data_IF_411594852482
#
_entry.id   IF_411594852482
#
_cell.length_a   1.000
_cell.length_b   1.000
_cell.length_c   1.000
_cell.angle_alpha   90.00
_cell.angle_beta   90.00
_cell.angle_gamma   90.00
#
_symmetry.space_group_name_H-M   'P 1'
#
loop_
_entity.id
_entity.type
_entity.pdbx_description
1 polymer ?
#
# COMPACT_ATOMS: atom_id res chain seq x y z
N UNK A 1 -79.84 -56.02 -28.58
CA UNK A 1 -80.10 -55.96 -26.98
C UNK A 1 -78.36 -55.10 -26.92
N UNK A 2 -78.68 -53.99 -26.31
CA UNK A 2 -77.35 -52.93 -25.39
C UNK A 2 -75.93 -53.82 -25.21
N UNK A 3 -74.82 -53.54 -25.20
CA UNK A 3 -74.12 -52.33 -25.34
C UNK A 3 -72.73 -52.04 -25.31
N UNK A 4 -71.84 -51.05 -25.53
CA UNK A 4 -70.89 -50.59 -25.20
C UNK A 4 -69.38 -51.05 -25.44
N UNK A 5 -68.55 -50.50 -26.48
CA UNK A 5 -67.21 -50.56 -26.26
C UNK A 5 -66.67 -49.29 -25.21
N UNK A 6 -65.59 -49.46 -24.70
CA UNK A 6 -64.90 -48.31 -24.34
C UNK A 6 -63.24 -48.85 -25.18
N UNK A 7 -62.53 -47.63 -25.66
CA UNK A 7 -61.15 -47.66 -25.98
C UNK A 7 -60.13 -47.17 -24.91
N UNK A 8 -59.44 -47.85 -24.90
CA UNK A 8 -58.11 -47.19 -24.31
C UNK A 8 -56.54 -48.11 -25.48
N UNK A 9 -56.03 -46.52 -26.40
CA UNK A 9 -54.90 -46.88 -26.58
C UNK A 9 -53.67 -46.54 -25.84
N UNK A 10 -52.77 -47.59 -25.23
CA UNK A 10 -51.83 -47.65 -24.90
C UNK A 10 -50.59 -46.88 -25.76
N UNK A 11 -49.49 -46.06 -25.85
CA UNK A 11 -48.73 -45.97 -26.38
C UNK A 11 -47.81 -45.63 -25.71
N UNK A 12 -46.27 -47.12 -25.96
CA UNK A 12 -45.17 -47.08 -25.94
C UNK A 12 -44.05 -45.98 -26.04
N UNK A 13 -43.42 -45.54 -25.15
CA UNK A 13 -42.04 -45.19 -25.15
C UNK A 13 -41.24 -45.57 -25.87
N UNK A 14 -40.20 -45.42 -26.40
CA UNK A 14 -38.77 -45.77 -26.75
C UNK A 14 -38.03 -44.99 -25.86
N UNK A 15 -36.93 -46.23 -25.54
CA UNK A 15 -35.80 -46.06 -24.86
C UNK A 15 -34.76 -44.98 -25.31
N UNK A 16 -34.42 -43.99 -24.78
CA UNK A 16 -33.42 -43.16 -25.23
C UNK A 16 -31.76 -43.45 -24.36
N UNK A 17 -31.16 -43.36 -25.06
CA UNK A 17 -29.71 -43.75 -24.80
C UNK A 17 -29.16 -42.95 -24.01
N UNK A 18 -28.43 -43.26 -23.22
CA UNK A 18 -27.81 -43.09 -21.86
C UNK A 18 -26.11 -42.20 -22.88
N UNK A 19 -25.76 -41.04 -23.43
CA UNK A 19 -24.80 -40.59 -23.70
C UNK A 19 -24.21 -39.90 -22.68
N UNK A 20 -23.39 -40.76 -22.41
CA UNK A 20 -22.39 -40.24 -21.01
C UNK A 20 -21.91 -39.37 -21.66
N UNK A 21 -21.86 -37.90 -21.16
CA UNK A 21 -21.62 -36.97 -21.47
C UNK A 21 -19.90 -36.96 -20.48
N UNK A 22 -18.71 -37.40 -21.15
CA UNK A 22 -17.24 -37.04 -20.81
C UNK A 22 -17.31 -35.41 -20.30
N UNK A 23 -17.11 -35.19 -19.27
CA UNK A 23 -16.78 -34.03 -18.91
C UNK A 23 -14.85 -33.95 -18.54
N UNK A 24 -14.57 -33.35 -20.12
CA UNK A 24 -13.11 -33.13 -20.08
C UNK A 24 -12.85 -32.16 -18.74
N UNK A 25 -11.99 -33.13 -17.82
CA UNK A 25 -11.65 -32.22 -16.82
C UNK A 25 -9.63 -31.45 -17.18
N UNK A 26 -10.34 -30.54 -17.43
CA UNK A 26 -8.55 -29.67 -17.58
C UNK A 26 -7.76 -30.53 -16.73
N UNK A 27 -6.34 -30.26 -17.60
CA UNK A 27 -5.44 -31.43 -16.83
C UNK A 27 -5.17 -30.14 -15.92
N UNK A 28 -5.55 -30.67 -14.29
CA UNK A 28 -4.63 -29.71 -13.17
C UNK A 28 -3.30 -29.92 -13.34
N UNK A 29 -2.20 -29.33 -13.35
CA UNK A 29 -1.11 -28.98 -13.34
C UNK A 29 -0.86 -28.98 -12.08
N UNK A 30 -0.70 -30.30 -11.97
CA UNK A 30 -0.05 -30.48 -10.11
C UNK A 30 1.62 -29.99 -10.13
N UNK A 31 1.52 -28.58 -9.63
CA UNK A 31 2.80 -28.48 -9.47
C UNK A 31 3.84 -29.56 -8.76
N UNK A 32 4.72 -29.84 -8.90
CA UNK A 32 5.43 -30.59 -8.05
C UNK A 32 5.83 -29.88 -6.66
N UNK A 33 5.81 -31.12 -5.42
CA UNK A 33 6.32 -30.91 -4.32
C UNK A 33 6.99 -29.62 -4.06
N UNK A 34 7.24 -28.73 -3.60
CA UNK A 34 8.59 -28.43 -2.94
C UNK A 34 9.20 -28.40 -2.11
N UNK A 35 10.31 -28.91 -2.08
CA UNK A 35 11.50 -29.79 -0.93
C UNK A 35 11.68 -28.44 -0.72
N UNK A 36 11.97 -28.10 0.54
CA UNK A 36 12.83 -27.46 1.39
C UNK A 36 14.05 -27.64 1.28
N UNK A 37 14.94 -26.27 0.84
CA UNK A 37 16.48 -25.84 0.89
C UNK A 37 16.53 -25.40 1.72
N UNK A 38 17.92 -25.40 2.51
CA UNK A 38 18.94 -24.34 3.62
C UNK A 38 19.05 -22.57 3.22
N UNK A 39 18.71 -22.35 1.66
CA UNK A 39 18.25 -21.19 1.66
C UNK A 39 16.87 -20.49 1.43
N UNK A 40 15.87 -21.48 2.10
CA UNK A 40 14.69 -21.19 1.33
C UNK A 40 14.41 -20.44 3.38
N UNK A 41 13.30 -19.22 2.81
CA UNK A 41 12.52 -18.66 4.31
C UNK A 41 11.89 -18.95 4.84
N UNK A 42 11.62 -19.37 5.47
CA UNK A 42 10.12 -19.98 5.87
C UNK A 42 9.18 -19.28 6.53
N UNK A 43 8.41 -19.32 6.02
CA UNK A 43 7.06 -18.47 7.06
C UNK A 43 6.36 -19.46 8.26
N UNK A 44 5.93 -18.82 9.35
CA UNK A 44 5.46 -19.43 10.29
C UNK A 44 5.80 -18.81 11.63
N UNK A 45 5.28 -20.03 12.73
CA UNK A 45 5.56 -19.58 14.02
C UNK A 45 6.11 -20.97 14.46
N UNK A 46 7.01 -21.20 15.25
CA UNK A 46 7.79 -22.35 16.02
C UNK A 46 9.44 -22.26 15.88
N UNK A 47 10.14 -22.89 17.04
CA UNK A 47 11.27 -23.21 16.92
C UNK A 47 12.25 -23.68 15.86
N UNK A 48 11.51 -25.07 15.12
CA UNK A 48 12.57 -25.28 14.03
C UNK A 48 11.63 -24.57 13.14
N UNK A 49 11.01 -23.93 12.82
CA UNK A 49 10.66 -22.82 12.01
C UNK A 49 12.10 -21.34 12.20
N UNK A 50 11.74 -21.49 12.89
CA UNK A 50 13.01 -20.22 13.86
C UNK A 50 14.60 -20.48 13.25
N UNK A 51 14.82 -21.66 13.74
CA UNK A 51 16.08 -22.54 13.46
C UNK A 51 16.43 -22.86 12.25
N UNK A 52 15.82 -22.62 11.22
CA UNK A 52 16.02 -22.61 10.07
C UNK A 52 16.95 -22.15 9.14
N UNK A 53 18.14 -22.69 8.35
CA UNK A 53 19.44 -21.89 8.35
C UNK A 53 19.09 -20.70 7.51
N UNK A 54 18.10 -21.02 6.43
CA UNK A 54 17.54 -19.84 5.84
C UNK A 54 16.62 -18.65 6.72
N UNK A 55 16.15 -19.01 7.50
CA UNK A 55 15.68 -17.91 8.55
C UNK A 55 16.69 -17.28 9.28
N UNK A 56 18.04 -18.19 9.98
CA UNK A 56 18.92 -17.69 10.45
C UNK A 56 19.48 -16.52 9.62
N UNK A 57 19.63 -17.13 8.30
CA UNK A 57 20.67 -16.19 7.33
C UNK A 57 19.36 -15.28 7.39
N UNK A 58 18.31 -14.88 6.68
CA UNK A 58 17.64 -14.16 6.53
C UNK A 58 17.76 -13.09 7.96
N UNK A 59 17.60 -13.49 9.04
CA UNK A 59 17.89 -12.77 10.22
C UNK A 59 18.66 -11.81 10.27
N UNK A 60 19.90 -12.43 9.98
CA UNK A 60 21.18 -11.86 10.29
C UNK A 60 21.24 -10.91 8.94
N UNK A 61 20.81 -10.89 7.67
CA UNK A 61 20.98 -9.81 6.27
C UNK A 61 19.88 -9.04 6.65
N UNK A 62 19.36 -9.05 6.95
CA UNK A 62 17.92 -7.95 7.83
C UNK A 62 18.69 -6.88 8.89
N UNK A 63 19.14 -7.90 9.98
CA UNK A 63 20.68 -6.50 10.81
C UNK A 63 21.02 -5.93 9.90
N UNK A 64 21.57 -6.11 8.83
CA UNK A 64 22.35 -5.49 7.85
C UNK A 64 22.22 -4.11 7.48
N UNK A 65 20.15 -3.74 7.85
CA UNK A 65 20.12 -3.07 7.03
C UNK A 65 18.99 -2.24 8.00
N UNK A 66 19.86 -2.48 9.16
CA UNK A 66 19.21 -2.29 10.68
C UNK A 66 19.13 -0.33 10.86
N UNK A 67 18.53 0.23 10.71
CA UNK A 67 18.42 1.95 10.90
C UNK A 67 17.05 2.63 12.03
N UNK A 68 17.73 3.14 13.05
CA UNK A 68 16.29 3.43 13.75
C UNK A 68 15.48 4.40 13.12
N UNK A 69 16.21 4.82 12.45
CA UNK A 69 15.00 5.99 11.64
C UNK A 69 13.81 5.55 10.50
N UNK A 70 14.37 4.08 10.50
CA UNK A 70 13.93 3.24 9.29
C UNK A 70 12.17 3.70 9.20
N UNK A 71 11.47 3.60 10.99
CA UNK A 71 10.52 3.37 10.91
C UNK A 71 9.29 4.37 10.97
N UNK A 72 10.17 5.57 11.19
CA UNK A 72 9.81 7.49 11.36
C UNK A 72 9.77 7.92 10.28
N UNK A 73 11.68 8.07 9.34
CA UNK A 73 11.72 9.02 8.49
C UNK A 73 11.68 8.13 6.89
N UNK A 74 11.25 6.97 6.94
CA UNK A 74 11.43 6.41 5.62
C UNK A 74 9.98 6.39 5.00
N UNK A 75 9.80 6.87 3.57
CA UNK A 75 8.70 6.58 2.97
C UNK A 75 8.25 5.05 2.44
N UNK A 76 6.94 4.66 2.01
CA UNK A 76 6.94 3.49 1.13
C UNK A 76 7.53 3.13 0.28
N UNK A 77 7.87 3.79 -0.77
CA UNK A 77 8.90 3.81 -1.56
C UNK A 77 10.68 3.17 -0.99
N UNK A 78 10.73 4.17 0.10
CA UNK A 78 12.01 3.28 0.30
C UNK A 78 12.15 2.45 1.15
N UNK A 79 11.28 2.11 2.07
CA UNK A 79 10.67 0.74 2.47
C UNK A 79 10.78 -0.36 1.80
N UNK A 80 9.95 -0.38 0.51
CA UNK A 80 10.10 -1.33 -0.28
C UNK A 80 11.36 -1.33 -1.23
N UNK A 81 11.92 -0.50 -1.41
CA UNK A 81 13.53 -0.18 -2.28
C UNK A 81 14.28 -1.44 -1.20
N UNK A 82 14.37 -1.27 -0.08
CA UNK A 82 15.34 -2.08 0.92
C UNK A 82 14.69 -3.35 1.61
N UNK A 83 13.94 -3.61 1.06
CA UNK A 83 13.04 -5.17 1.13
C UNK A 83 13.16 -5.44 -0.12
N UNK A 84 13.21 -4.71 -1.50
CA UNK A 84 13.59 -5.39 -2.71
C UNK A 84 14.92 -5.66 -2.71
N UNK A 85 15.81 -5.63 -1.71
CA UNK A 85 17.13 -5.17 -2.17
C UNK A 85 17.78 -6.49 -1.29
N UNK A 86 17.05 -6.99 -0.30
CA UNK A 86 17.47 -8.32 0.70
C UNK A 86 16.06 -9.61 -0.07
N UNK A 87 14.93 -8.87 -0.72
CA UNK A 87 14.54 -9.99 -1.28
C UNK A 87 15.60 -11.14 -2.73
N UNK A 88 16.23 -9.30 -3.41
CA UNK A 88 17.20 -10.42 -4.62
C UNK A 88 18.00 -10.96 -4.47
N UNK A 89 18.66 -10.66 -2.78
CA UNK A 89 19.98 -11.19 -2.58
C UNK A 89 19.47 -12.65 -2.46
N UNK A 90 18.62 -12.80 -1.69
CA UNK A 90 17.84 -14.20 -1.35
C UNK A 90 17.75 -15.00 -2.48
N UNK A 91 16.93 -14.24 -3.49
CA UNK A 91 16.85 -15.07 -5.00
C UNK A 91 18.01 -15.64 -5.67
N UNK A 92 19.10 -14.50 -5.44
CA UNK A 92 20.56 -14.56 -6.23
C UNK A 92 21.25 -16.03 -5.66
N UNK A 93 21.34 -16.33 -4.37
CA UNK A 93 21.75 -17.71 -3.73
C UNK A 93 21.39 -18.51 -4.45
N UNK A 94 23.20 -19.80 -4.39
CA UNK A 94 23.21 -20.76 -5.44
C UNK A 94 23.23 -22.05 -4.30
N UNK A 95 21.46 -23.21 -4.34
CA UNK A 95 20.90 -22.68 -4.41
C UNK A 95 20.07 -21.34 -4.52
N UNK A 96 18.91 -21.11 -5.81
CA UNK A 96 18.20 -19.75 -5.12
C UNK A 96 17.41 -19.92 -4.10
N UNK A 97 17.41 -18.84 -3.37
CA UNK A 97 16.30 -18.85 -2.26
C UNK A 97 15.08 -18.41 -2.12
N UNK A 98 13.97 -19.30 -1.85
CA UNK A 98 12.60 -18.69 -2.00
C UNK A 98 12.18 -18.50 -0.92
N UNK A 99 11.33 -17.28 -0.51
CA UNK A 99 10.07 -17.32 0.68
C UNK A 99 8.89 -18.21 0.32
N UNK A 100 8.86 -19.32 1.68
CA UNK A 100 8.43 -20.19 1.31
C UNK A 100 6.40 -20.05 2.60
N UNK A 101 5.83 -20.08 2.11
CA UNK A 101 4.30 -20.70 3.44
C UNK A 101 3.60 -21.98 3.09
N UNK A 102 3.65 -22.50 4.44
CA UNK A 102 2.52 -23.69 4.26
C UNK A 102 1.41 -23.72 3.64
N UNK A 103 1.22 -24.77 2.77
CA UNK A 103 -0.29 -24.89 2.22
C UNK A 103 -1.40 -24.84 2.88
N UNK A 104 -2.73 -24.47 2.24
CA UNK A 104 -3.61 -24.57 3.23
C UNK A 104 -4.05 -24.56 4.72
N UNK A 105 -5.42 -24.32 5.46
CA UNK A 105 -5.59 -23.44 6.29
C UNK A 105 -6.26 -24.38 7.72
N UNK A 106 -5.52 -26.11 7.21
CA UNK A 106 -5.73 -27.39 7.74
C UNK A 106 -4.71 -27.66 9.18
N UNK A 107 -4.99 -28.83 9.53
CA UNK A 107 -4.24 -29.28 10.23
C UNK A 107 -2.73 -29.73 9.65
N UNK A 108 -1.99 -28.92 9.26
CA UNK A 108 -0.76 -29.08 8.82
C UNK A 108 0.40 -29.81 9.32
N UNK A 109 0.56 -30.74 9.26
CA UNK A 109 1.99 -31.59 9.25
C UNK A 109 3.01 -30.98 10.02
N UNK A 110 3.65 -30.77 11.93
CA UNK A 110 4.12 -30.05 12.40
C UNK A 110 5.72 -30.61 11.37
N UNK A 111 6.40 -29.51 12.08
CA UNK A 111 7.97 -29.73 11.17
C UNK A 111 8.03 -29.23 9.91
N UNK A 112 9.18 -29.74 9.08
CA UNK A 112 9.62 -29.16 8.26
C UNK A 112 9.02 -29.72 7.12
N UNK A 113 7.95 -30.83 6.97
CA UNK A 113 7.87 -31.99 6.04
C UNK A 113 6.12 -30.86 5.91
N UNK A 114 5.86 -30.21 5.70
CA UNK A 114 4.87 -29.64 5.03
C UNK A 114 4.55 -29.53 3.55
N UNK A 115 3.18 -29.40 3.01
CA UNK A 115 3.15 -28.79 1.84
C UNK A 115 3.64 -27.42 1.76
N UNK A 116 4.47 -26.97 0.92
CA UNK A 116 5.07 -25.59 0.83
C UNK A 116 4.90 -25.02 -0.76
N UNK A 117 4.08 -23.74 -0.58
CA UNK A 117 3.21 -22.30 -1.58
C UNK A 117 5.05 -21.54 -1.63
N UNK A 118 5.51 -21.01 -2.39
CA UNK A 118 6.16 -19.52 -2.26
C UNK A 118 5.40 -18.83 -2.69
N UNK A 119 6.04 -17.84 -1.58
CA UNK A 119 5.21 -16.61 -1.71
C UNK A 119 5.43 -15.67 -2.93
N UNK A 120 4.36 -14.99 -3.89
CA UNK A 120 4.94 -14.46 -4.25
C UNK A 120 5.82 -13.00 -3.89
N UNK A 121 6.00 -12.29 -5.07
CA UNK A 121 7.44 -11.20 -4.54
C UNK A 121 6.69 -9.89 -3.64
N UNK A 122 5.49 -9.73 -4.20
CA UNK A 122 5.13 -8.99 -3.17
C UNK A 122 4.31 -9.25 -1.49
N UNK A 123 4.25 -10.87 -1.32
CA UNK A 123 4.05 -11.31 -0.49
C UNK A 123 5.57 -11.63 0.53
N UNK A 124 6.54 -11.42 -0.54
CA UNK A 124 8.13 -11.80 0.13
C UNK A 124 8.42 -10.28 0.91
N UNK A 125 8.08 -8.75 -0.06
CA UNK A 125 8.36 -7.92 0.19
C UNK A 125 7.59 -7.03 1.80
N UNK A 126 6.18 -7.59 1.59
CA UNK A 126 5.87 -7.89 2.90
C UNK A 126 6.27 -7.96 4.31
N UNK A 127 7.36 -9.44 4.09
CA UNK A 127 7.57 -10.32 5.39
C UNK A 127 9.07 -9.43 5.31
N UNK A 128 9.48 -9.36 4.76
CA UNK A 128 11.06 -8.31 4.79
C UNK A 128 10.28 -6.78 5.62
N UNK A 129 9.11 -6.05 5.15
CA UNK A 129 8.81 -4.90 5.82
C UNK A 129 8.82 -5.41 7.03
N UNK A 130 8.09 -6.56 7.41
CA UNK A 130 7.86 -6.91 9.11
C UNK A 130 8.95 -6.72 9.45
N UNK A 131 9.97 -8.04 9.04
CA UNK A 131 11.15 -8.19 9.59
C UNK A 131 11.94 -7.10 9.97
N UNK A 132 12.03 -6.01 9.13
CA UNK A 132 12.70 -4.70 9.63
C UNK A 132 12.15 -3.97 10.34
N UNK A 133 10.59 -4.16 10.51
CA UNK A 133 10.22 -3.32 11.47
C UNK A 133 10.13 -3.63 12.56
N UNK A 134 10.15 -4.93 12.68
CA UNK A 134 10.54 -5.89 13.86
C UNK A 134 12.46 -5.98 14.34
N UNK A 135 13.09 -5.39 13.74
CA UNK A 135 14.15 -5.70 14.06
C UNK A 135 15.28 -3.91 14.40
N UNK A 136 13.66 -3.08 14.51
CA UNK A 136 13.90 -1.75 14.61
C UNK A 136 13.32 -1.20 15.95
N UNK A 137 13.03 -2.35 16.62
CA UNK A 137 12.47 -2.11 17.60
C UNK A 137 12.75 -2.12 18.96
N UNK A 138 13.37 -1.55 19.68
CA UNK A 138 13.66 -1.56 20.93
C UNK A 138 13.48 -2.57 22.22
N UNK A 139 12.63 -2.79 22.11
CA UNK A 139 11.72 -3.95 22.76
C UNK A 139 12.38 -5.67 22.00
N UNK A 140 13.22 -5.64 21.25
CA UNK A 140 13.14 -6.86 20.31
C UNK A 140 14.69 -6.70 19.89
N UNK A 141 15.66 -6.61 21.40
CA UNK A 141 17.34 -6.76 21.08
C UNK A 141 17.74 -7.62 20.33
N UNK A 142 17.08 -8.85 20.25
CA UNK A 142 17.42 -10.34 19.76
C UNK A 142 16.74 -10.49 18.68
N UNK A 143 16.88 -10.24 17.41
CA UNK A 143 16.26 -10.36 16.24
C UNK A 143 17.60 -11.53 15.26
N UNK A 144 19.14 -11.20 15.52
CA UNK A 144 19.83 -12.20 14.91
C UNK A 144 20.89 -12.49 16.39
N UNK A 145 20.37 -12.91 17.48
CA UNK A 145 21.19 -12.70 18.55
C UNK A 145 21.73 -14.15 18.68
N UNK A 146 23.06 -14.47 18.67
CA UNK A 146 23.59 -15.78 18.76
C UNK A 146 23.90 -16.63 17.46
N UNK A 147 23.12 -15.88 16.31
CA UNK A 147 23.56 -16.27 15.01
C UNK A 147 24.46 -16.06 14.42
N UNK A 148 25.64 -17.05 13.53
CA UNK A 148 26.80 -16.50 13.38
C UNK A 148 26.72 -15.63 11.57
N UNK A 149 26.64 -15.04 11.29
CA UNK A 149 26.42 -14.22 9.35
C UNK A 149 26.84 -14.91 8.75
N UNK A 150 26.87 -15.77 7.78
CA UNK A 150 26.98 -16.44 6.36
C UNK A 150 27.72 -15.33 5.68
N UNK A 151 28.96 -15.74 5.38
CA UNK A 151 29.56 -15.03 4.97
C UNK A 151 29.41 -14.06 3.41
N UNK A 152 28.14 -14.44 2.51
CA UNK A 152 27.51 -13.86 1.48
C UNK A 152 27.13 -12.26 2.44
N UNK A 153 26.68 -12.90 3.58
CA UNK A 153 25.95 -11.29 4.45
C UNK A 153 26.90 -10.64 5.10
N UNK A 154 27.55 -11.32 5.90
CA UNK A 154 28.92 -10.45 6.03
C UNK A 154 29.48 -9.17 4.72
N UNK A 155 29.96 -9.73 3.85
CA UNK A 155 30.18 -9.08 2.01
C UNK A 155 29.59 -7.93 1.93
N UNK A 156 28.04 -8.39 2.48
CA UNK A 156 27.11 -7.22 2.25
C UNK A 156 26.94 -6.21 3.10
N UNK A 157 27.63 -6.85 4.60
CA UNK A 157 27.95 -5.57 5.87
C UNK A 157 28.62 -4.73 5.50
N UNK A 158 29.87 -5.37 5.10
CA UNK A 158 31.20 -4.34 4.71
C UNK A 158 30.79 -3.54 3.33
N UNK A 159 30.31 -4.07 2.15
CA UNK A 159 29.92 -3.26 1.59
C UNK A 159 29.03 -2.01 1.86
N UNK A 160 28.23 -2.24 2.52
CA UNK A 160 27.29 -1.21 3.07
C UNK A 160 28.04 -0.23 4.27
N UNK A 161 29.16 -0.81 4.85
CA UNK A 161 29.87 0.38 5.82
C UNK A 161 31.13 0.92 4.71
N UNK A 162 31.39 0.17 3.83
CA UNK A 162 32.66 0.94 2.87
C UNK A 162 31.43 2.00 2.15
N UNK A 163 30.73 1.63 2.20
CA UNK A 163 30.32 2.49 0.51
C UNK A 163 29.35 4.25 1.28
N UNK A 164 29.90 4.56 2.33
CA UNK A 164 30.13 6.22 3.17
C UNK A 164 28.86 6.56 2.86
N UNK A 165 27.83 6.05 2.17
CA UNK A 165 26.44 6.45 2.08
C UNK A 165 25.36 6.00 2.97
N UNK A 166 24.68 6.82 3.69
CA UNK A 166 23.54 6.48 4.78
C UNK A 166 22.39 5.44 4.02
N UNK A 167 21.83 4.39 4.65
CA UNK A 167 21.04 3.15 4.32
C UNK A 167 19.75 3.92 3.70
N UNK A 168 19.12 5.43 4.18
CA UNK A 168 18.21 6.71 3.68
C UNK A 168 18.78 6.83 1.90
N UNK A 169 19.82 7.35 2.53
CA UNK A 169 20.16 7.58 0.79
C UNK A 169 20.21 7.03 -0.29
N UNK A 170 20.56 5.47 -0.23
CA UNK A 170 20.65 4.34 -0.65
C UNK A 170 18.91 4.17 -1.23
N UNK A 171 18.49 3.71 -0.17
CA UNK A 171 16.93 3.63 -0.39
C UNK A 171 15.86 4.67 -1.17
N UNK A 172 16.29 6.11 -1.14
CA UNK A 172 16.22 6.99 -1.69
C UNK A 172 16.68 6.64 -3.36
N UNK A 173 17.48 6.77 -3.42
CA UNK A 173 18.20 6.78 -5.47
C UNK A 173 17.88 5.36 -5.49
N UNK A 174 17.34 4.69 -5.06
CA UNK A 174 17.07 2.95 -5.42
C UNK A 174 15.55 3.46 -5.52
N UNK A 175 14.60 3.83 -5.00
CA UNK A 175 13.19 4.38 -5.23
C UNK A 175 12.83 5.11 -6.35
N UNK A 176 13.66 6.24 -6.40
CA UNK A 176 13.69 6.97 -7.46
C UNK A 176 14.04 6.41 -9.03
N UNK A 177 14.84 5.37 -8.90
CA UNK A 177 15.22 4.63 -10.25
C UNK A 177 13.92 3.74 -10.57
N UNK A 178 13.59 3.16 -9.62
CA UNK A 178 11.99 2.22 -9.70
C UNK A 178 11.25 3.27 -10.24
N UNK A 179 11.14 4.29 -9.80
CA UNK A 179 9.96 5.18 -10.15
C UNK A 179 10.26 6.16 -11.79
N UNK A 180 11.71 6.30 -12.00
CA UNK A 180 11.72 6.18 -13.12
C UNK A 180 11.74 5.18 -14.34
N UNK A 181 12.01 4.18 -14.08
CA UNK A 181 11.75 3.10 -15.38
C UNK A 181 10.31 3.06 -14.98
N UNK A 182 9.48 2.92 -13.97
CA UNK A 182 8.00 3.07 -14.00
C UNK A 182 7.44 4.06 -14.88
N UNK A 183 8.07 5.45 -15.09
CA UNK A 183 7.45 6.46 -15.83
C UNK A 183 7.96 6.09 -17.21
N UNK A 184 9.04 5.59 -17.73
CA UNK A 184 9.66 5.46 -18.89
C UNK A 184 8.56 4.44 -19.61
N UNK A 185 8.37 3.16 -18.90
CA UNK A 185 7.30 2.23 -19.29
C UNK A 185 5.72 2.68 -19.82
N UNK A 186 5.93 3.26 -18.61
CA UNK A 186 4.04 3.88 -18.59
C UNK A 186 3.78 5.18 -19.86
N UNK A 187 4.89 5.91 -20.31
CA UNK A 187 5.22 7.03 -21.27
C UNK A 187 5.46 6.30 -22.34
N UNK A 188 6.28 4.99 -22.84
CA UNK A 188 6.08 4.36 -23.94
C UNK A 188 4.65 3.61 -24.24
N UNK A 189 4.08 2.93 -23.21
CA UNK A 189 2.72 2.50 -22.93
C UNK A 189 1.56 3.82 -23.54
N UNK A 190 1.61 4.53 -23.18
CA UNK A 190 0.66 5.77 -23.86
C UNK A 190 0.98 6.36 -24.94
N UNK A 191 2.25 6.52 -25.15
CA UNK A 191 2.59 6.89 -26.66
C UNK A 191 2.60 5.62 -27.88
N UNK A 192 2.76 4.75 -27.50
CA UNK A 192 2.04 3.81 -28.07
C UNK A 192 0.32 3.39 -28.52
N UNK A 193 -0.25 3.97 -27.37
CA UNK A 193 -2.28 4.51 -27.31
C UNK A 193 -2.53 5.32 -28.01
N UNK A 194 -1.52 6.37 -28.69
CA UNK A 194 -2.01 7.41 -29.54
C UNK A 194 -2.27 8.61 -28.24
N UNK A 195 -2.22 8.82 -26.77
CA UNK A 195 -2.43 9.63 -26.37
C UNK A 195 -1.82 10.80 -26.19
N UNK A 196 -2.16 11.91 -26.20
CA UNK A 196 -1.08 12.99 -26.55
C UNK A 196 -0.15 13.36 -25.77
N UNK A 197 0.73 14.43 -26.38
CA UNK A 197 1.51 14.48 -24.52
C UNK A 197 1.39 14.63 -23.54
N UNK A 198 0.81 16.27 -23.84
CA UNK A 198 0.15 17.38 -22.43
C UNK A 198 -0.43 16.27 -22.05
N UNK A 199 -1.34 15.10 -22.41
CA UNK A 199 -1.91 14.40 -20.94
C UNK A 199 -1.19 13.16 -20.69
N UNK A 200 0.02 13.35 -21.49
CA UNK A 200 1.27 11.58 -21.03
C UNK A 200 2.02 12.69 -19.65
N UNK A 201 2.30 13.97 -20.09
CA UNK A 201 2.99 14.74 -18.86
C UNK A 201 2.10 15.47 -17.98
N UNK A 202 0.67 15.19 -18.25
CA UNK A 202 -0.21 15.44 -16.61
C UNK A 202 -0.40 13.89 -15.47
N UNK A 203 -0.47 12.76 -16.69
CA UNK A 203 -0.55 11.71 -15.82
C UNK A 203 0.76 11.20 -15.58
N UNK A 204 2.22 11.47 -15.11
CA UNK A 204 3.42 11.55 -15.44
C UNK A 204 4.10 12.16 -13.98
N UNK A 205 2.87 13.43 -14.24
CA UNK A 205 3.59 14.09 -13.18
C UNK A 205 2.07 13.69 -11.84
N UNK A 206 1.02 13.54 -12.07
CA UNK A 206 0.05 12.70 -10.91
C UNK A 206 1.29 11.77 -10.47
N UNK A 207 1.53 10.71 -11.18
CA UNK A 207 2.05 9.19 -10.55
C UNK A 207 3.61 10.00 -10.16
N UNK A 208 4.21 10.87 -10.08
CA UNK A 208 5.36 11.12 -9.48
C UNK A 208 4.79 11.56 -8.09
N UNK A 209 4.23 12.79 -8.09
CA UNK A 209 2.94 12.96 -7.20
C UNK A 209 2.46 11.93 -5.59
N UNK A 210 1.89 10.94 -6.82
CA UNK A 210 1.25 9.84 -6.18
C UNK A 210 1.69 8.73 -6.86
N UNK A 211 2.93 7.38 -5.97
CA UNK A 211 2.99 6.59 -6.49
C UNK A 211 2.14 5.37 -6.56
N UNK A 212 0.82 5.64 -6.44
CA UNK A 212 -0.75 4.23 -6.02
C UNK A 212 -1.63 4.93 -6.99
N UNK A 213 -1.88 6.43 -7.53
CA UNK A 213 -1.96 6.85 -8.36
C UNK A 213 -2.17 5.81 -9.80
N UNK A 214 -4.08 5.20 -9.99
CA UNK A 214 -3.69 4.37 -11.12
C UNK A 214 -4.00 5.29 -12.12
N UNK A 215 -3.90 4.80 -13.14
CA UNK A 215 -3.72 6.05 -14.58
C UNK A 215 -5.31 5.61 -15.43
N UNK A 216 -5.98 6.52 -15.31
CA UNK A 216 -7.02 5.93 -16.69
C UNK A 216 -6.57 5.24 -17.87
N UNK A 217 -7.91 4.29 -17.55
CA UNK A 217 -7.41 3.63 -19.05
C UNK A 217 -6.13 2.71 -19.24
N UNK A 218 -5.39 2.32 -18.10
CA UNK A 218 -4.35 1.77 -18.37
C UNK A 218 -4.27 0.81 -17.24
N UNK A 219 -3.66 -0.17 -17.41
CA UNK A 219 -3.34 -1.75 -16.50
C UNK A 219 -2.26 -2.22 -16.89
N UNK A 220 -1.27 -2.23 -15.21
CA UNK A 220 0.16 -2.90 -15.20
C UNK A 220 -0.28 -4.31 -15.49
N UNK A 221 0.50 -4.73 -16.50
CA UNK A 221 0.61 -6.34 -16.85
C UNK A 221 1.36 -7.26 -15.89
N UNK A 222 1.51 -8.25 -15.99
CA UNK A 222 2.06 -9.16 -15.27
C UNK A 222 3.64 -9.01 -15.20
N UNK A 223 4.39 -9.01 -16.57
CA UNK A 223 5.59 -8.35 -17.21
C UNK A 223 6.18 -7.34 -16.48
N UNK A 224 5.09 -6.21 -15.78
CA UNK A 224 5.53 -5.14 -15.20
C UNK A 224 5.86 -4.04 -16.10
N UNK A 225 4.65 -3.69 -17.73
CA UNK A 225 4.53 -2.99 -18.17
C UNK A 225 2.95 -2.14 -17.93
N UNK A 226 2.43 -1.73 -19.04
CA UNK A 226 1.13 -1.03 -19.19
C UNK A 226 0.58 -1.62 -20.48
N UNK A 227 -0.40 -1.54 -20.22
CA UNK A 227 -1.59 -1.55 -21.21
C UNK A 227 -2.61 -0.89 -21.22
N UNK A 228 -3.50 -0.61 -22.87
CA UNK A 228 -4.31 0.14 -22.28
C UNK A 228 -5.87 -0.67 -22.20
N UNK A 229 -6.58 -0.18 -21.66
CA UNK A 229 -8.16 -1.01 -21.33
C UNK A 229 -8.64 -1.43 -22.59
N UNK A 230 -8.99 -2.70 -23.10
CA UNK A 230 -10.01 -2.44 -24.14
C UNK A 230 -10.98 -1.90 -23.73
N UNK A 231 -10.94 -0.78 -25.18
CA UNK A 231 -12.27 0.07 -25.07
C UNK A 231 -13.52 -1.14 -25.01
N UNK A 232 -14.09 -0.65 -24.44
CA UNK A 232 -16.18 -0.91 -24.52
C UNK A 232 -15.85 -0.78 -25.58
N UNK A 233 -16.05 -1.49 -26.25
CA UNK A 233 -16.43 -1.37 -28.39
C UNK A 233 -18.45 -0.88 -27.82
N UNK A 234 -18.41 0.08 -27.33
CA UNK A 234 -19.79 0.92 -27.65
C UNK A 234 -19.69 1.47 -29.24
N UNK A 235 -19.22 0.58 -30.07
CA UNK A 235 -19.60 0.08 -31.94
C UNK A 235 -20.79 -0.33 -31.71
N UNK A 236 -21.50 -0.31 -32.19
CA UNK A 236 -23.17 -0.51 -33.04
C UNK A 236 -23.97 -1.82 -32.00
N UNK A 237 -24.78 -0.98 -30.90
CA UNK A 237 -25.94 -2.11 -30.34
C UNK A 237 -26.84 -1.47 -31.70
N UNK A 238 -27.78 -2.24 -31.87
CA UNK A 238 -28.83 -2.28 -33.11
C UNK A 238 -29.52 -1.36 -32.00
N UNK A 239 -30.86 -0.59 -32.56
CA UNK A 239 -31.42 0.69 -31.81
C UNK A 239 -32.88 -0.26 -31.29
N UNK A 240 -32.51 -1.40 -30.29
CA UNK A 240 -33.53 -2.19 -29.61
C UNK A 240 -33.60 -2.42 -28.13
N UNK A 241 -32.10 -1.83 -27.32
CA UNK A 241 -32.27 -1.77 -26.05
C UNK A 241 -32.00 -0.85 -25.42
N UNK A 242 -33.30 -0.53 -24.67
CA UNK A 242 -33.38 0.54 -23.69
C UNK A 242 -32.32 0.68 -22.41
N UNK A 243 -31.42 2.08 -22.43
CA UNK A 243 -30.39 2.10 -21.38
C UNK A 243 -30.85 2.07 -20.34
N UNK A 244 -30.04 0.87 -19.16
CA UNK A 244 -30.35 0.69 -18.02
C UNK A 244 -30.09 -0.82 -17.66
N UNK A 245 -29.53 -1.32 -18.17
CA UNK A 245 -28.67 -2.77 -17.97
C UNK A 245 -26.96 -2.61 -17.96
N UNK A 246 -27.05 -2.42 -16.68
CA UNK A 246 -25.19 -2.83 -16.30
C UNK A 246 -25.11 -4.07 -16.58
N UNK A 247 -24.46 -4.93 -17.07
CA UNK A 247 -23.87 -5.91 -17.57
C UNK A 247 -22.90 -6.16 -16.64
N UNK A 248 -23.06 -7.17 -15.17
CA UNK A 248 -22.00 -7.69 -14.66
C UNK A 248 -20.95 -8.70 -15.27
N UNK A 249 -20.32 -8.41 -16.52
CA UNK A 249 -19.08 -8.98 -16.81
C UNK A 249 -18.18 -8.65 -16.21
N UNK A 250 -17.78 -9.72 -15.53
CA UNK A 250 -16.43 -9.82 -14.87
C UNK A 250 -15.13 -10.08 -15.83
N UNK A 251 -14.26 -9.33 -16.36
CA UNK A 251 -13.24 -9.36 -17.01
C UNK A 251 -12.21 -9.83 -16.24
N UNK A 252 -12.04 -11.23 -16.56
CA UNK A 252 -10.31 -11.78 -15.74
C UNK A 252 -9.02 -11.76 -16.73
N UNK A 253 -8.28 -11.49 -16.46
CA UNK A 253 -6.68 -11.47 -17.29
C UNK A 253 -6.32 -12.84 -17.29
N UNK A 254 -6.19 -13.60 -17.96
CA UNK A 254 -5.66 -15.28 -18.36
C UNK A 254 -4.36 -15.03 -18.28
N UNK A 255 -3.66 -16.30 -17.79
CA UNK A 255 -2.44 -16.73 -17.78
C UNK A 255 -1.22 -16.15 -18.78
N UNK A 256 -2.00 -15.89 -20.33
CA UNK A 256 -1.48 -15.76 -21.50
C UNK A 256 -1.65 -14.17 -21.67
N UNK A 257 -1.48 -13.37 -21.23
CA UNK A 257 -2.15 -11.67 -21.12
C UNK A 257 -3.41 -11.86 -21.86
N UNK A 258 -4.66 -12.81 -22.43
CA UNK A 258 -5.72 -12.25 -22.77
C UNK A 258 -6.92 -12.40 -21.76
N UNK A 259 -7.53 -11.46 -22.19
CA UNK A 259 -8.21 -11.17 -21.46
C UNK A 259 -9.70 -12.00 -21.31
N UNK A 260 -10.42 -12.88 -20.51
CA UNK A 260 -11.38 -13.52 -20.37
C UNK A 260 -12.89 -12.57 -19.92
N UNK A 261 -13.48 -12.72 -21.11
CA UNK A 261 -14.54 -12.21 -20.36
C UNK A 261 -15.53 -13.09 -19.67
N UNK A 262 -15.75 -13.33 -18.51
CA UNK A 262 -16.74 -14.10 -17.56
C UNK A 262 -17.88 -14.14 -17.69
N UNK A 263 -18.72 -13.97 -18.55
CA UNK A 263 -20.27 -13.85 -18.32
C UNK A 263 -20.67 -14.72 -17.49
N UNK A 264 -21.52 -14.85 -17.00
CA UNK A 264 -22.32 -15.11 -15.43
C UNK A 264 -23.00 -16.26 -16.09
N UNK A 265 -23.03 -17.74 -16.27
CA UNK A 265 -24.07 -18.77 -17.20
C UNK A 265 -25.28 -18.16 -17.10
N UNK A 266 -26.18 -17.90 -18.16
CA UNK A 266 -27.73 -17.51 -18.12
C UNK A 266 -27.84 -19.09 -18.48
N UNK A 267 -28.12 -19.66 -17.64
CA UNK A 267 -28.62 -21.63 -17.91
C UNK A 267 -30.48 -21.40 -17.83
N UNK A 268 -30.34 -20.80 -19.35
CA UNK A 268 -32.26 -20.99 -19.31
C UNK A 268 -32.41 -22.71 -19.45
N UNK A 269 -32.90 -22.92 -18.38
CA UNK A 269 -33.50 -24.09 -18.36
C UNK A 269 -34.22 -25.05 -17.14
N UNK A 270 -35.04 -24.79 -16.41
CA UNK A 270 -36.13 -25.07 -15.70
C UNK A 270 -35.54 -26.80 -15.91
N UNK A 271 -35.52 -26.98 -14.40
CA UNK A 271 -35.33 -28.00 -13.40
C UNK A 271 -35.84 -27.60 -11.96
N UNK A 272 -37.14 -27.70 -11.71
CA UNK A 272 -37.71 -27.63 -9.81
C UNK A 272 -37.43 -28.68 -9.66
N UNK A 273 -36.58 -28.36 -8.36
CA UNK A 273 -36.04 -29.24 -7.21
C UNK A 273 -35.81 -27.96 -5.94
N UNK A 274 -36.41 -28.18 -5.20
CA UNK A 274 -37.18 -27.82 -4.00
C UNK A 274 -35.83 -27.23 -2.86
N UNK A 275 -36.34 -26.11 -2.83
CA UNK A 275 -35.53 -25.25 -1.68
C UNK A 275 -36.70 -23.95 -0.99
N UNK A 276 -37.35 -25.00 -0.04
CA UNK A 276 -37.99 -24.47 0.83
C UNK A 276 -37.71 -23.03 1.11
N UNK A 277 -38.28 -21.86 1.05
CA UNK A 277 -38.30 -20.35 1.15
C UNK A 277 -38.01 -19.44 2.13
N UNK A 278 -37.25 -18.23 1.70
CA UNK A 278 -37.45 -16.92 2.33
C UNK A 278 -37.23 -16.25 1.63
N UNK A 279 -37.74 -16.00 0.33
CA UNK A 279 -37.72 -14.86 -0.12
C UNK A 279 -39.07 -13.62 0.30
N UNK A 280 -38.05 -12.71 0.57
CA UNK A 280 -38.78 -11.62 1.05
C UNK A 280 -39.26 -10.68 0.17
N UNK A 281 -41.21 -10.44 0.11
CA UNK A 281 -42.02 -10.13 -1.44
C UNK A 281 -41.55 -8.38 -1.44
N UNK A 282 -40.73 -8.00 -0.62
CA UNK A 282 -40.45 -6.50 -0.27
C UNK A 282 -39.26 -5.80 -1.57
N UNK A 283 -39.28 -5.06 -1.93
CA UNK A 283 -37.96 -4.43 -3.20
C UNK A 283 -36.99 -4.10 -2.22
N UNK A 284 -36.05 -4.34 -3.13
CA UNK A 284 -34.83 -4.17 -2.21
C UNK A 284 -34.77 -2.20 -1.91
N UNK A 285 -34.73 -2.34 -0.67
CA UNK A 285 -34.40 -0.24 -0.06
C UNK A 285 -33.58 0.24 -0.80
N UNK A 286 -33.00 -0.11 -1.87
CA UNK A 286 -32.33 1.02 -3.08
C UNK A 286 -32.66 1.36 -4.15
N UNK A 287 -33.70 0.81 -4.37
CA UNK A 287 -34.83 1.35 -5.69
C UNK A 287 -35.81 2.49 -4.88
N UNK A 288 -35.72 2.80 -3.79
CA UNK A 288 -36.85 3.50 -3.49
C UNK A 288 -36.11 4.74 -2.66
N UNK A 289 -34.73 4.57 -2.28
CA UNK A 289 -33.78 5.41 -1.56
C UNK A 289 -34.64 6.98 -2.09
N UNK A 290 -34.59 7.73 -1.22
CA UNK A 290 -34.87 9.27 -1.45
C UNK A 290 -33.45 9.65 -1.54
N UNK A 291 -33.00 11.07 -2.94
CA UNK A 291 -31.94 11.32 -2.93
C UNK A 291 -31.27 11.87 -2.19
N UNK A 292 -30.10 11.03 -1.83
CA UNK A 292 -29.25 11.25 -0.61
C UNK A 292 -28.99 12.90 -0.59
N UNK A 293 -29.69 13.50 0.52
CA UNK A 293 -29.37 15.09 0.77
C UNK A 293 -27.81 14.90 1.09
N UNK A 294 -26.86 15.61 -0.04
CA UNK A 294 -25.55 16.19 0.56
C UNK A 294 -25.08 16.16 1.82
N UNK A 295 -26.10 17.19 2.61
CA UNK A 295 -25.88 17.77 4.32
C UNK A 295 -25.35 16.46 4.71
N UNK A 296 -26.59 15.40 4.95
CA UNK A 296 -26.91 14.07 5.58
C UNK A 296 -25.49 12.94 5.61
N UNK A 297 -24.83 13.14 3.77
CA UNK A 297 -24.29 12.15 3.33
C UNK A 297 -22.35 12.58 4.00
N UNK A 298 -22.50 14.41 3.62
CA UNK A 298 -20.91 15.05 4.41
C UNK A 298 -21.30 14.53 5.82
N UNK A 299 -21.98 14.67 6.46
CA UNK A 299 -22.23 14.47 8.35
C UNK A 299 -22.11 12.70 8.43
N UNK A 300 -22.08 12.49 7.37
CA UNK A 300 -22.25 10.58 8.00
C UNK A 300 -20.74 10.33 7.27
N UNK A 301 -20.57 11.33 6.59
CA UNK A 301 -18.91 11.10 5.90
C UNK A 301 -17.64 11.85 7.22
N UNK A 302 -17.65 12.85 8.19
CA UNK A 302 -17.40 13.54 9.03
C UNK A 302 -17.67 12.11 10.27
N UNK A 303 -18.44 11.60 10.45
CA UNK A 303 -18.42 11.07 11.55
C UNK A 303 -17.92 9.54 11.42
N UNK A 304 -17.57 8.87 10.21
CA UNK A 304 -16.77 8.07 9.65
C UNK A 304 -15.51 7.94 9.54
N UNK A 305 -14.55 9.42 10.26
CA UNK A 305 -13.63 9.68 9.69
C UNK A 305 -13.12 9.64 8.57
N UNK A 306 -13.65 9.84 7.39
CA UNK A 306 -13.11 9.59 6.06
C UNK A 306 -12.81 10.72 5.36
N UNK A 307 -11.60 11.53 5.52
CA UNK A 307 -11.48 12.83 4.86
C UNK A 307 -10.91 12.21 3.19
N UNK A 308 -11.32 13.02 2.44
CA UNK A 308 -11.07 13.06 0.80
C UNK A 308 -9.50 13.54 0.83
N UNK A 309 -8.86 13.17 -0.22
CA UNK A 309 -6.95 13.27 -0.44
C UNK A 309 -7.41 14.76 -1.42
N UNK A 310 -8.58 15.47 -1.60
CA UNK A 310 -8.38 16.99 -1.88
C UNK A 310 -8.72 17.95 -0.69
N UNK A 311 -9.05 17.00 0.15
CA UNK A 311 -9.45 17.79 1.76
C UNK A 311 -8.41 17.96 1.93
N UNK A 312 -7.64 16.62 2.53
CA UNK A 312 -6.59 16.47 2.59
C UNK A 312 -5.17 17.69 2.68
N UNK A 313 -5.44 18.03 1.45
CA UNK A 313 -4.34 18.50 0.48
C UNK A 313 -4.53 19.91 1.13
N UNK A 314 -5.77 20.00 1.26
CA UNK A 314 -6.28 21.62 2.03
C UNK A 314 -5.84 21.67 3.12
N UNK A 315 -6.16 20.46 3.92
CA UNK A 315 -6.10 20.62 5.67
C UNK A 315 -4.71 20.76 5.79
N UNK A 316 -3.67 20.22 5.26
CA UNK A 316 -2.14 20.31 4.88
C UNK A 316 -1.23 21.75 4.60
N UNK A 317 -2.37 22.27 3.02
CA UNK A 317 -1.72 23.74 2.61
C UNK A 317 -1.93 24.69 4.15
N UNK A 318 -3.16 24.37 4.65
CA UNK A 318 -3.45 25.01 6.02
C UNK A 318 -2.73 24.86 6.78
N UNK A 319 -2.54 24.02 7.49
CA UNK A 319 -1.59 23.45 8.45
C UNK A 319 0.32 24.30 8.37
N UNK A 320 0.44 24.16 7.15
CA UNK A 320 2.02 24.73 6.64
C UNK A 320 1.81 26.07 6.61
N UNK A 321 0.56 26.75 6.08
CA UNK A 321 0.41 28.14 6.13
C UNK A 321 0.03 28.89 7.30
N UNK A 322 -0.29 27.72 8.82
CA UNK A 322 -0.47 28.38 10.17
C UNK A 322 1.20 28.13 10.66
N UNK A 323 1.54 27.01 10.29
CA UNK A 323 3.19 26.98 11.04
C UNK A 323 4.34 28.46 10.08
N UNK A 324 3.50 28.57 8.90
CA UNK A 324 4.65 29.83 8.52
C UNK A 324 4.02 31.04 8.99
N UNK A 325 2.94 31.18 9.67
CA UNK A 325 2.67 32.60 10.04
C UNK A 325 2.76 32.12 11.53
N UNK A 326 2.53 31.47 12.05
CA UNK A 326 3.14 31.09 13.26
C UNK A 326 5.14 31.35 13.62
N UNK A 327 5.47 30.65 12.78
CA UNK A 327 6.85 31.22 11.86
C UNK A 327 7.08 32.89 12.21
N UNK A 328 6.63 33.68 11.32
CA UNK A 328 6.72 34.98 10.52
C UNK A 328 6.37 35.60 12.11
N UNK A 329 5.58 35.10 12.77
CA UNK A 329 4.78 35.94 14.26
C UNK A 329 6.27 35.78 15.36
N UNK A 330 6.73 34.75 15.18
CA UNK A 330 8.14 34.46 16.07
C UNK A 330 9.16 35.29 15.46
N UNK A 331 9.33 35.11 14.26
CA UNK A 331 10.13 35.97 13.95
C UNK A 331 10.27 37.61 14.19
N UNK A 332 9.51 38.05 13.63
CA UNK A 332 8.78 39.08 14.12
C UNK A 332 8.95 39.72 15.68
N UNK A 333 8.54 39.04 17.07
CA UNK A 333 8.73 38.96 17.96
C UNK A 333 10.24 39.02 18.56
N UNK A 334 11.31 38.12 17.62
CA UNK A 334 12.26 37.91 18.04
C UNK A 334 12.81 39.64 17.53
N UNK A 335 13.02 39.93 15.99
CA UNK A 335 13.20 41.36 15.72
C UNK A 335 13.14 42.73 16.56
N UNK A 336 11.45 42.31 16.76
CA UNK A 336 11.27 43.39 18.26
C UNK A 336 11.65 43.30 19.56
N UNK A 337 12.23 41.86 20.02
CA UNK A 337 13.00 41.90 21.03
C UNK A 337 14.33 42.78 20.68
N UNK A 338 15.00 42.20 19.81
CA UNK A 338 16.19 42.71 19.39
C UNK A 338 16.31 44.18 19.20
N UNK A 339 15.38 44.82 18.98
CA UNK A 339 15.32 46.45 18.67
C UNK A 339 15.25 46.46 20.39
N UNK A 340 14.49 46.28 20.99
CA UNK A 340 14.21 47.07 22.26
C UNK A 340 15.44 46.81 23.26
N UNK A 341 16.39 46.03 22.85
CA UNK A 341 17.76 45.24 23.37
C UNK A 341 18.58 46.74 22.76
N UNK A 342 18.69 46.95 21.75
CA UNK A 342 19.23 47.37 21.09
C UNK A 342 18.92 49.02 21.72
N UNK A 343 17.68 49.60 22.02
CA UNK A 343 17.47 50.99 22.21
C UNK A 343 17.62 50.88 23.82
N UNK A 344 17.48 49.88 24.88
CA UNK A 344 18.26 49.83 25.67
C UNK A 344 19.64 50.01 26.10
N UNK A 345 20.30 49.09 25.12
CA UNK A 345 21.67 49.47 25.08
C UNK A 345 22.32 50.89 24.82
N UNK A 346 21.48 51.35 23.43
CA UNK A 346 21.71 53.20 23.33
C UNK A 346 21.19 53.89 24.68
N UNK A 347 20.19 53.24 25.65
CA UNK A 347 19.73 54.35 26.98
C UNK A 347 21.50 54.23 28.08
N UNK A 348 21.46 53.07 27.98
CA UNK A 348 22.96 52.68 28.97
C UNK A 348 23.91 53.66 28.71
N UNK A 349 24.51 53.66 27.17
CA UNK A 349 26.09 54.04 26.66
C UNK A 349 25.53 55.91 27.13
N UNK A 350 24.29 55.68 27.05
CA UNK A 350 24.05 57.59 27.21
C UNK A 350 23.88 58.01 28.54
N UNK A 351 23.82 56.83 29.54
CA UNK A 351 23.97 57.09 30.95
C UNK A 351 25.13 57.34 31.73
N UNK A 352 26.24 56.57 30.56
CA UNK A 352 27.56 56.86 31.52
C UNK A 352 28.15 58.13 30.39
N UNK A 353 27.76 59.23 29.88
CA UNK A 353 28.10 60.53 29.20
C UNK A 353 27.65 61.51 30.57
N UNK A 354 26.50 61.06 31.52
CA UNK A 354 26.28 62.03 32.33
C UNK A 354 26.54 61.83 33.92
N UNK A 355 27.41 61.60 34.15
CA UNK A 355 27.80 61.07 35.51
C UNK A 355 26.67 61.01 37.06
N UNK A 356 26.28 59.62 36.65
CA UNK A 356 25.09 59.64 38.03
C UNK A 356 25.62 58.07 38.82
N UNK A 357 25.45 58.34 40.04
CA UNK A 357 25.86 57.56 41.29
C UNK A 357 25.51 55.74 41.11
N UNK A 358 26.79 55.01 41.00
CA UNK A 358 26.91 53.71 40.47
C UNK A 358 25.82 52.65 41.42
N UNK A 359 25.07 53.23 42.11
CA UNK A 359 23.75 52.55 42.95
C UNK A 359 22.73 52.69 42.74
N UNK A 360 22.34 54.13 41.60
CA UNK A 360 21.40 54.32 40.96
C UNK A 360 21.43 53.67 39.59
N UNK A 361 22.33 53.46 38.73
CA UNK A 361 22.53 52.68 37.59
C UNK A 361 22.16 51.17 38.01
N UNK A 362 22.75 50.27 38.62
CA UNK A 362 22.67 48.81 39.21
C UNK A 362 20.69 48.59 39.75
N UNK A 363 20.10 49.87 40.33
CA UNK A 363 18.60 49.90 40.36
C UNK A 363 17.75 49.71 39.29
N UNK A 364 18.63 50.69 38.10
CA UNK A 364 17.21 50.39 36.52
C UNK A 364 18.03 49.54 35.93
N UNK A 365 19.16 48.96 35.93
CA UNK A 365 19.63 47.49 35.40
C UNK A 365 18.76 46.44 36.12
N UNK A 366 18.30 45.94 37.28
CA UNK A 366 17.89 45.60 37.51
C UNK A 366 16.33 45.67 37.46
N UNK A 367 15.82 46.41 37.20
CA UNK A 367 14.27 47.00 37.40
C UNK A 367 13.98 46.73 35.54
N UNK A 368 15.27 46.83 34.68
CA UNK A 368 14.61 46.80 33.29
C UNK A 368 14.87 45.27 32.88
N UNK A 369 15.76 44.26 33.98
CA UNK A 369 15.90 43.23 33.90
C UNK A 369 14.45 42.33 34.28
N UNK A 370 14.00 42.27 35.64
CA UNK A 370 12.81 41.79 35.87
C UNK A 370 11.25 42.64 35.14
N UNK A 371 11.51 43.40 33.90
CA UNK A 371 10.38 43.99 32.94
C UNK A 371 10.42 43.11 32.01
N UNK A 372 12.40 42.84 31.61
CA UNK A 372 12.21 41.92 30.75
C UNK A 372 12.20 40.12 30.83
N UNK A 373 11.83 39.88 32.34
CA UNK A 373 11.32 38.63 32.48
C UNK A 373 10.18 38.63 32.28
N UNK A 374 9.47 39.57 33.01
CA UNK A 374 7.58 39.35 32.60
C UNK A 374 7.36 39.78 31.40
N UNK A 375 8.14 40.24 30.58
CA UNK A 375 7.49 40.26 29.34
C UNK A 375 8.21 38.70 28.59
N UNK A 376 8.93 37.97 29.00
CA UNK A 376 8.90 36.47 28.31
C UNK A 376 7.83 36.15 28.77
N UNK A 377 7.77 35.86 30.03
CA UNK A 377 6.64 35.52 30.50
C UNK A 377 5.42 35.26 30.28
N UNK A 378 5.09 37.03 29.54
CA UNK A 378 3.46 37.28 29.20
C UNK A 378 3.65 36.45 27.93
N UNK A 379 4.46 36.38 27.04
CA UNK A 379 4.77 35.77 25.55
C UNK A 379 4.34 34.08 25.77
N UNK A 380 4.77 33.62 27.07
CA UNK A 380 4.61 32.00 27.32
C UNK A 380 2.92 31.49 27.46
N UNK A 381 2.62 32.33 28.20
CA UNK A 381 1.12 32.29 28.69
C UNK A 381 0.04 32.47 27.28
N UNK A 382 0.21 32.46 26.15
CA UNK A 382 -0.80 33.26 25.20
C UNK A 382 -0.32 32.46 24.16
N UNK A 383 0.20 30.94 24.30
CA UNK A 383 0.02 29.81 23.09
C UNK A 383 -1.01 29.08 23.40
#
# INVERSE_FOLDING_TARGET
MSHFAPMSHHHHHPLHSTQQQHTAVAPQYNKPPIVVTDNDVLSGRGVNIAAHPGNERFRTLVTTRADASYCESYSASEKKAVAEEIVRHIASLNPPGRFLKREGRGQVSRGLNGPWEELNRREAIKKVCQALRDCNRNDRESYAQGVTPPEDVKAVAEELAGSGVALKDRASRAAEEVAAEISTRLREAMEAAGVPEETIEEQLKRQRADPTYVIPGFSMTASGGFAPHPASTTEAYPPSVTPGANNGAMQVLGPDDNIMTVMPASTAGSVVVGLSGIYSMYPHPAVDAAPMNMEAHLAARAAAGYIHPDERLAMEKKRIMKEVEEEDIRTMKEDDAAAAAEEAAAAVANLDSNGVDEDAAAGIAVAMAQDAEKAAAVAEMSV
#
